data_IF_591073743270
#
_entry.id   IF_591073743270
#
_cell.length_a   1.000
_cell.length_b   1.000
_cell.length_c   1.000
_cell.angle_alpha   90.00
_cell.angle_beta   90.00
_cell.angle_gamma   90.00
#
_symmetry.space_group_name_H-M   'P 1'
#
loop_
_entity.id
_entity.type
_entity.pdbx_description
1 polymer ?
#
# COMPACT_ATOMS: atom_id res chain seq x y z
N UNK A 1 25.57 59.17 29.20
CA UNK A 1 26.31 57.75 29.78
C UNK A 1 25.16 57.19 30.15
N UNK A 2 25.30 55.59 29.41
CA UNK A 2 23.86 54.92 29.73
C UNK A 2 24.49 53.85 28.53
N UNK A 3 25.06 52.53 28.79
CA UNK A 3 25.54 51.39 28.37
C UNK A 3 24.28 50.44 28.17
N UNK A 4 23.51 50.04 27.32
CA UNK A 4 22.34 48.61 27.29
C UNK A 4 23.30 47.80 27.72
N UNK A 5 23.95 46.51 27.88
CA UNK A 5 24.06 45.41 27.56
C UNK A 5 22.85 44.24 26.89
N UNK A 6 23.02 44.38 25.35
CA UNK A 6 22.23 43.26 25.01
C UNK A 6 22.57 42.09 25.12
N UNK A 7 22.29 41.18 26.07
CA UNK A 7 22.49 39.55 26.21
C UNK A 7 21.26 38.75 24.95
N UNK A 8 22.60 38.73 23.92
CA UNK A 8 21.48 37.81 22.83
C UNK A 8 21.97 36.07 23.51
N UNK A 9 20.50 35.67 23.90
CA UNK A 9 19.82 34.67 23.99
C UNK A 9 20.45 33.87 22.68
N UNK A 10 21.10 33.07 22.84
CA UNK A 10 21.25 31.73 21.57
C UNK A 10 20.07 30.78 22.34
N UNK A 11 19.39 30.81 21.30
CA UNK A 11 18.03 29.72 21.17
C UNK A 11 18.94 28.77 21.36
N UNK A 12 18.88 27.67 21.94
CA UNK A 12 19.33 26.58 21.56
C UNK A 12 18.69 25.85 20.15
N UNK A 13 20.09 25.38 19.35
CA UNK A 13 19.81 24.78 18.21
C UNK A 13 19.28 23.40 18.53
N UNK A 14 17.88 23.34 18.96
CA UNK A 14 17.19 22.07 19.00
C UNK A 14 17.99 21.05 17.83
N UNK A 15 18.58 20.01 18.35
CA UNK A 15 19.27 19.12 17.13
C UNK A 15 18.35 18.07 17.26
N UNK A 16 18.12 18.02 15.81
CA UNK A 16 17.28 17.11 15.53
C UNK A 16 17.51 15.39 15.74
N UNK A 17 16.69 15.03 16.68
CA UNK A 17 17.23 13.49 16.80
C UNK A 17 17.08 12.96 15.70
N UNK A 18 18.91 12.39 15.74
CA UNK A 18 19.20 11.64 14.72
C UNK A 18 18.03 10.57 14.74
N UNK A 19 18.30 10.15 13.84
CA UNK A 19 17.54 8.57 13.08
C UNK A 19 18.35 7.75 13.08
N UNK A 20 18.17 6.62 13.41
CA UNK A 20 19.25 5.75 13.81
C UNK A 20 19.41 4.48 13.04
N UNK A 21 18.00 4.56 12.31
CA UNK A 21 17.18 3.45 10.92
C UNK A 21 15.86 3.21 11.36
N UNK A 22 15.12 2.09 10.91
CA UNK A 22 13.57 2.54 10.35
C UNK A 22 13.79 1.03 10.75
N UNK A 23 11.97 0.80 10.53
CA UNK A 23 11.55 -0.70 10.83
C UNK A 23 10.03 -0.13 10.01
N UNK A 24 10.11 -1.36 8.87
CA UNK A 24 9.13 -1.24 8.34
C UNK A 24 7.79 -2.45 8.01
N UNK A 25 6.49 -2.35 7.56
CA UNK A 25 5.45 -3.47 7.33
C UNK A 25 5.87 -4.35 6.17
N UNK A 26 5.99 -5.84 5.97
CA UNK A 26 6.20 -6.56 5.32
C UNK A 26 4.89 -7.59 5.30
N UNK A 27 4.69 -8.11 4.07
CA UNK A 27 3.45 -9.31 4.22
C UNK A 27 4.27 -10.24 3.71
N UNK A 28 4.13 -11.48 4.04
CA UNK A 28 4.44 -12.62 4.52
C UNK A 28 3.54 -13.15 2.83
N UNK A 29 2.68 -13.03 2.84
CA UNK A 29 1.94 -13.34 1.38
C UNK A 29 0.73 -15.22 1.68
N UNK A 30 1.23 -15.45 3.11
CA UNK A 30 0.16 -16.12 3.73
C UNK A 30 -1.39 -16.06 3.07
N UNK A 31 -1.62 -16.97 2.26
CA UNK A 31 -3.45 -16.34 1.57
C UNK A 31 -4.21 -17.30 2.83
N UNK A 32 -5.22 -16.89 3.39
CA UNK A 32 -6.15 -16.64 4.28
C UNK A 32 -7.45 -17.15 3.44
N UNK A 33 -8.41 -17.64 4.09
CA UNK A 33 -10.14 -17.95 3.21
C UNK A 33 -10.57 -16.93 2.79
N UNK A 34 -10.00 -15.41 3.63
CA UNK A 34 -10.44 -14.19 2.79
C UNK A 34 -9.69 -13.45 2.78
N UNK A 35 -9.10 -14.01 2.36
CA UNK A 35 -7.76 -13.08 1.52
C UNK A 35 -6.77 -12.32 2.26
N UNK A 36 -7.15 -12.07 3.68
CA UNK A 36 -6.45 -10.97 4.13
C UNK A 36 -5.56 -11.26 5.15
N UNK A 37 -5.12 -13.07 5.65
CA UNK A 37 -4.01 -13.18 6.38
C UNK A 37 -3.38 -12.64 5.40
N UNK A 38 -1.22 -12.29 6.39
CA UNK A 38 -0.69 -12.37 5.47
C UNK A 38 -0.27 -11.11 4.94
N UNK A 39 -1.03 -10.18 4.96
CA UNK A 39 -0.89 -8.47 4.80
C UNK A 39 -0.68 -8.16 5.92
N UNK A 40 0.92 -7.24 6.11
CA UNK A 40 1.44 -6.91 6.75
C UNK A 40 1.69 -7.20 8.18
N UNK A 41 1.27 -8.11 8.16
CA UNK A 41 1.84 -9.30 9.43
C UNK A 41 3.33 -9.18 9.80
N UNK A 42 4.86 -8.82 8.87
CA UNK A 42 5.84 -8.88 9.24
C UNK A 42 6.08 -7.57 9.71
N UNK A 43 7.31 -7.54 10.64
CA UNK A 43 7.85 -6.12 10.93
C UNK A 43 9.59 -6.54 10.61
N UNK A 44 10.11 -5.53 9.68
CA UNK A 44 11.22 -5.84 9.48
C UNK A 44 11.76 -4.62 9.84
N UNK A 45 13.12 -4.84 10.88
CA UNK A 45 13.88 -3.55 11.94
C UNK A 45 15.25 -3.87 11.17
N UNK A 46 15.57 -2.40 10.96
CA UNK A 46 17.11 -2.21 10.22
C UNK A 46 17.49 -0.78 11.15
N UNK A 47 18.44 -0.99 11.81
CA UNK A 47 18.87 -0.06 12.96
C UNK A 47 20.55 -0.29 12.64
N UNK A 48 21.05 0.95 12.81
CA UNK A 48 22.44 1.65 13.16
C UNK A 48 23.07 2.62 13.79
N UNK A 49 24.19 2.52 14.12
CA UNK A 49 24.97 3.13 15.35
C UNK A 49 24.01 3.36 16.57
N UNK A 50 23.73 1.96 16.49
CA UNK A 50 23.41 1.51 18.02
C UNK A 50 24.74 1.93 19.17
N UNK A 51 24.20 2.31 20.44
CA UNK A 51 24.88 2.10 21.30
C UNK A 51 24.82 0.33 21.79
N UNK A 52 26.01 -0.47 22.73
CA UNK A 52 25.81 -1.43 22.95
C UNK A 52 24.60 -1.17 24.65
N UNK A 53 24.04 -2.61 25.01
CA UNK A 53 23.53 -2.80 26.01
C UNK A 53 24.23 -2.73 27.46
N UNK A 54 23.82 -2.17 28.45
CA UNK A 54 24.93 -2.16 29.53
C UNK A 54 25.17 -3.49 29.62
N UNK A 55 26.10 -3.82 30.78
CA UNK A 55 26.69 -5.66 31.37
C UNK A 55 25.69 -5.53 31.53
N UNK A 56 24.71 -6.83 31.28
CA UNK A 56 24.10 -7.58 32.17
C UNK A 56 22.18 -7.35 31.45
N UNK A 57 22.67 -6.50 30.71
CA UNK A 57 21.11 -5.56 29.68
C UNK A 57 20.95 -6.86 28.51
N UNK A 58 19.56 -6.51 27.60
CA UNK A 58 19.70 -6.51 26.50
C UNK A 58 18.51 -5.91 25.74
N UNK A 59 18.61 -5.13 24.76
CA UNK A 59 17.43 -4.66 24.21
C UNK A 59 16.62 -5.51 23.61
N UNK A 60 15.46 -5.22 23.89
CA UNK A 60 13.86 -5.62 23.53
C UNK A 60 12.85 -4.67 23.12
N UNK A 61 12.30 -5.01 21.52
CA UNK A 61 11.79 -4.45 20.72
C UNK A 61 10.19 -4.74 21.09
N UNK A 62 9.08 -3.74 20.85
CA UNK A 62 7.89 -3.69 21.20
C UNK A 62 7.63 -2.46 19.63
N UNK A 63 6.09 -3.24 19.44
CA UNK A 63 4.70 -2.85 18.99
C UNK A 63 3.63 -2.18 20.31
N UNK A 64 3.64 -0.72 20.00
CA UNK A 64 2.21 -0.19 21.18
C UNK A 64 1.26 0.72 20.22
N UNK A 65 0.14 -0.17 20.74
CA UNK A 65 -0.82 0.55 20.06
C UNK A 65 -1.51 2.36 20.36
N UNK A 66 -2.19 2.81 19.38
CA UNK A 66 -2.30 4.05 19.56
C UNK A 66 -2.13 5.06 20.77
N UNK A 67 -1.83 6.45 20.84
CA UNK A 67 -1.58 7.02 21.97
C UNK A 67 -3.06 7.30 22.47
N UNK A 68 -4.06 7.65 22.27
CA UNK A 68 -5.61 7.42 22.47
C UNK A 68 -6.45 6.38 22.59
N UNK A 69 -5.59 4.77 22.80
CA UNK A 69 -5.82 3.68 23.30
C UNK A 69 -5.35 3.66 24.73
N UNK A 70 -6.86 3.40 25.70
CA UNK A 70 -6.75 3.39 27.12
C UNK A 70 -5.58 1.72 27.46
N UNK A 71 -6.78 1.16 26.72
CA UNK A 71 -6.22 -0.87 27.15
C UNK A 71 -4.88 -0.87 26.38
N UNK A 72 -3.59 -0.33 26.29
CA UNK A 72 -2.79 -0.34 25.74
C UNK A 72 -2.20 -2.24 25.81
N UNK A 73 -2.01 -2.76 24.88
CA UNK A 73 -1.23 -4.28 24.90
C UNK A 73 -0.06 -4.37 23.70
N UNK A 74 1.38 -4.06 24.61
CA UNK A 74 2.12 -4.13 23.76
C UNK A 74 2.48 -5.56 23.13
N UNK A 75 2.86 -5.49 22.05
CA UNK A 75 3.52 -6.42 21.00
C UNK A 75 4.82 -7.00 21.47
N UNK A 76 5.45 -7.73 21.92
CA UNK A 76 6.55 -8.03 21.78
C UNK A 76 7.30 -8.89 20.94
N UNK A 77 8.26 -8.22 20.23
CA UNK A 77 8.57 -8.51 18.95
C UNK A 77 9.74 -9.67 19.62
N UNK A 78 10.32 -9.16 20.90
CA UNK A 78 11.66 -10.56 21.18
C UNK A 78 12.72 -9.27 21.01
N UNK A 79 13.85 -10.05 21.17
CA UNK A 79 15.34 -9.30 21.93
C UNK A 79 15.93 -8.76 21.04
N UNK A 80 16.61 -8.10 20.58
CA UNK A 80 17.56 -7.36 19.41
C UNK A 80 18.96 -7.53 19.63
N UNK A 81 19.17 -8.00 19.25
CA UNK A 81 20.97 -8.76 18.92
C UNK A 81 21.59 -7.16 18.31
N UNK A 82 22.99 -6.21 19.41
CA UNK A 82 23.36 -5.79 18.77
C UNK A 82 24.86 -6.22 18.33
N UNK A 83 25.43 -5.90 16.81
CA UNK A 83 26.94 -6.15 16.59
C UNK A 83 27.33 -5.30 16.05
N UNK A 84 28.28 -4.77 16.54
CA UNK A 84 28.56 -3.40 15.85
C UNK A 84 28.12 -2.45 16.14
N UNK A 85 27.22 -1.88 16.56
CA UNK A 85 26.11 -0.98 16.68
C UNK A 85 25.64 -0.86 15.68
N UNK A 86 25.07 -2.12 14.82
CA UNK A 86 24.09 -2.76 13.29
C UNK A 86 23.31 -3.68 14.50
N UNK A 87 21.74 -3.70 14.17
CA UNK A 87 20.72 -4.86 14.22
C UNK A 87 19.85 -4.87 13.44
N UNK A 88 19.48 -5.81 13.30
CA UNK A 88 19.20 -6.70 11.95
C UNK A 88 18.02 -7.58 12.61
N UNK A 89 16.47 -7.57 12.51
CA UNK A 89 15.79 -8.33 13.27
C UNK A 89 14.09 -8.13 12.17
N UNK A 90 14.08 -9.80 11.69
CA UNK A 90 12.30 -9.85 11.11
C UNK A 90 11.54 -10.42 12.15
N UNK A 91 9.97 -10.02 12.52
CA UNK A 91 9.25 -10.27 13.01
C UNK A 91 8.22 -10.64 12.30
N UNK A 92 7.51 -12.10 12.52
CA UNK A 92 6.63 -12.71 11.70
C UNK A 92 5.28 -12.45 12.65
N UNK A 93 4.62 -12.06 12.83
CA UNK A 93 2.84 -12.13 13.52
C UNK A 93 2.50 -13.66 13.33
N UNK A 94 2.38 -14.44 14.81
CA UNK A 94 2.15 -16.12 14.66
C UNK A 94 0.72 -16.12 14.36
N UNK A 95 0.06 -15.27 14.38
CA UNK A 95 -1.37 -14.72 13.70
C UNK A 95 -1.81 -14.80 12.18
N UNK A 96 -0.61 -14.22 11.36
CA UNK A 96 -0.93 -13.46 10.40
C UNK A 96 -1.56 -12.41 10.09
N UNK A 97 -2.16 -11.68 11.66
CA UNK A 97 -2.74 -10.36 11.26
C UNK A 97 -1.80 -9.37 11.26
N UNK A 98 -2.66 -8.28 10.43
CA UNK A 98 -2.15 -7.06 9.98
C UNK A 98 -1.37 -6.13 11.16
N UNK A 99 -0.37 -6.15 11.33
CA UNK A 99 0.06 -5.46 12.49
C UNK A 99 0.37 -3.62 13.02
N UNK A 100 -0.25 -2.98 11.75
CA UNK A 100 -0.30 -1.72 11.56
C UNK A 100 -2.27 -1.79 11.81
N UNK A 101 -2.89 -2.59 11.91
CA UNK A 101 -3.66 -2.78 12.62
C UNK A 101 -3.69 -2.61 14.12
N UNK A 102 -3.18 -3.02 14.96
CA UNK A 102 -2.81 -3.09 16.14
C UNK A 102 -1.80 -1.82 16.43
N UNK A 103 -0.75 -1.34 16.08
CA UNK A 103 -0.20 -0.72 16.78
C UNK A 103 0.33 0.31 15.63
N UNK A 104 0.65 1.29 16.30
CA UNK A 104 1.25 2.98 15.53
C UNK A 104 2.37 3.54 15.79
N UNK A 105 3.01 3.06 16.95
CA UNK A 105 4.18 3.04 17.83
C UNK A 105 5.32 1.75 17.81
N UNK A 106 6.62 2.25 17.52
CA UNK A 106 7.37 0.98 18.11
C UNK A 106 8.69 1.47 19.32
N UNK A 107 8.61 0.66 19.95
CA UNK A 107 9.34 1.21 20.74
C UNK A 107 10.84 0.09 21.02
N UNK A 108 12.10 0.71 21.73
CA UNK A 108 13.29 -0.17 21.76
C UNK A 108 13.15 0.23 23.55
N UNK A 109 13.52 -1.10 24.17
CA UNK A 109 13.46 -0.67 25.83
C UNK A 109 14.62 -1.71 26.05
N UNK A 110 16.21 -1.12 27.74
CA UNK A 110 16.76 -1.96 27.71
C UNK A 110 16.44 -2.57 28.86
N UNK A 111 16.20 -3.50 28.78
CA UNK A 111 15.84 -4.58 30.42
C UNK A 111 16.66 -5.81 30.21
N UNK A 112 16.53 -6.66 31.83
CA UNK A 112 17.44 -7.78 32.22
C UNK A 112 17.45 -8.42 30.90
N UNK A 113 18.46 -9.14 30.98
CA UNK A 113 18.84 -10.19 29.83
C UNK A 113 18.46 -11.66 30.34
N UNK A 114 18.38 -11.75 31.49
CA UNK A 114 17.95 -12.89 32.49
C UNK A 114 16.48 -12.93 32.59
N UNK A 115 15.66 -12.34 31.82
CA UNK A 115 14.11 -12.32 32.48
C UNK A 115 13.99 -11.74 30.67
N UNK A 116 12.49 -12.75 30.00
CA UNK A 116 11.72 -12.33 29.01
C UNK A 116 10.61 -11.33 29.63
N UNK A 117 10.85 -9.87 29.30
CA UNK A 117 10.38 -8.57 29.77
C UNK A 117 8.31 -9.33 29.11
N UNK A 118 7.55 -9.34 30.03
CA UNK A 118 6.03 -9.19 29.49
C UNK A 118 5.48 -7.61 29.08
N UNK A 119 6.37 -6.98 29.57
CA UNK A 119 5.90 -5.70 29.42
C UNK A 119 7.02 -4.20 29.47
N UNK A 120 7.08 -3.29 28.42
CA UNK A 120 8.34 -2.42 28.56
C UNK A 120 8.19 -1.40 29.62
N UNK A 121 9.45 -1.84 30.64
CA UNK A 121 9.58 -1.05 31.49
C UNK A 121 9.89 0.58 31.56
N UNK A 122 8.85 1.32 31.92
CA UNK A 122 8.36 2.65 31.82
C UNK A 122 9.92 3.50 31.95
N UNK A 123 10.88 2.83 32.78
CA UNK A 123 12.55 3.66 32.55
C UNK A 123 13.11 3.19 31.79
N UNK A 124 13.06 2.31 31.48
CA UNK A 124 14.22 1.44 29.90
C UNK A 124 14.06 2.03 28.63
N UNK A 125 13.04 3.06 28.28
CA UNK A 125 12.70 3.46 26.94
C UNK A 125 13.99 3.71 26.41
N UNK A 126 14.39 3.39 25.42
CA UNK A 126 15.74 3.71 25.13
C UNK A 126 16.01 4.26 23.72
N UNK A 127 14.97 3.64 22.18
CA UNK A 127 14.85 4.13 21.62
C UNK A 127 13.34 4.26 21.24
N UNK A 128 12.61 5.01 19.92
CA UNK A 128 11.18 5.15 19.85
C UNK A 128 11.12 5.76 18.76
N UNK A 129 9.84 5.53 18.20
CA UNK A 129 9.10 5.88 16.64
C UNK A 129 7.42 6.34 17.00
N UNK A 130 7.12 6.88 16.02
CA UNK A 130 5.29 6.63 16.19
C UNK A 130 5.09 7.23 14.96
N UNK A 131 4.06 7.02 14.59
CA UNK A 131 3.29 7.39 13.29
C UNK A 131 2.09 8.27 13.68
N UNK A 132 2.20 9.62 13.27
CA UNK A 132 1.07 10.17 13.68
C UNK A 132 -0.61 9.76 13.60
N UNK A 133 -1.35 10.08 14.70
CA UNK A 133 -2.49 9.46 14.47
C UNK A 133 -3.57 10.08 13.51
N UNK A 134 -3.36 11.38 13.04
CA UNK A 134 -4.05 11.68 11.66
C UNK A 134 -3.50 11.11 10.38
N UNK A 135 -1.95 10.48 10.71
CA UNK A 135 -1.72 9.84 9.45
C UNK A 135 -1.96 8.41 9.44
N UNK A 136 -1.91 7.86 10.88
CA UNK A 136 -2.47 6.45 10.85
C UNK A 136 -3.54 5.99 10.32
N UNK A 137 -4.66 6.93 10.61
CA UNK A 137 -6.14 6.66 10.51
C UNK A 137 -6.07 6.50 9.13
N UNK A 138 -5.64 7.37 8.17
CA UNK A 138 -5.39 7.34 6.12
C UNK A 138 -4.64 5.64 5.83
N UNK A 139 -3.45 5.57 7.10
CA UNK A 139 -2.47 4.33 6.29
C UNK A 139 -3.43 3.18 6.45
N UNK A 140 -4.51 3.46 7.19
CA UNK A 140 -5.44 2.16 7.77
C UNK A 140 -6.37 1.61 6.69
N UNK A 141 -6.65 2.63 6.52
CA UNK A 141 -7.93 2.61 4.94
C UNK A 141 -7.52 2.14 4.30
N UNK A 142 -5.84 2.54 3.40
CA UNK A 142 -5.13 1.76 2.85
C UNK A 142 -5.08 0.48 2.69
N UNK A 143 -4.35 0.04 3.81
CA UNK A 143 -3.32 -0.75 4.13
C UNK A 143 -4.28 -2.06 5.13
N UNK A 144 -5.00 -1.90 5.70
CA UNK A 144 -5.36 -2.53 6.68
C UNK A 144 -7.10 -3.14 6.85
N UNK A 145 -8.08 -1.98 6.38
CA UNK A 145 -9.51 -2.05 6.06
C UNK A 145 -10.18 -0.83 5.77
N UNK A 146 -10.99 -0.85 4.88
CA UNK A 146 -11.64 0.10 4.34
C UNK A 146 -13.23 -0.26 4.83
N UNK A 147 -13.46 0.86 5.69
CA UNK A 147 -15.40 0.20 5.76
C UNK A 147 -16.52 0.69 4.83
N UNK A 148 -16.06 1.18 3.69
CA UNK A 148 -16.59 1.42 2.55
C UNK A 148 -16.99 0.05 1.76
N UNK A 149 -15.86 -1.11 2.25
CA UNK A 149 -15.65 -2.26 1.43
C UNK A 149 -16.40 -3.47 2.11
N UNK A 150 -17.21 -4.35 2.20
CA UNK A 150 -17.30 -5.18 3.37
C UNK A 150 -16.62 -6.41 2.84
N UNK A 151 -16.09 -6.47 2.14
CA UNK A 151 -15.45 -7.48 2.06
C UNK A 151 -13.97 -7.08 2.53
N UNK A 152 -12.98 -7.71 3.57
CA UNK A 152 -11.68 -7.24 4.21
C UNK A 152 -10.99 -7.20 3.50
N UNK A 153 -9.76 -6.15 3.93
CA UNK A 153 -8.43 -6.03 3.40
C UNK A 153 -8.08 -4.52 2.89
N UNK A 154 -7.37 -3.58 2.83
CA UNK A 154 -6.93 -2.08 2.46
C UNK A 154 -7.51 -1.97 1.03
N UNK A 155 -7.80 -0.70 0.59
CA UNK A 155 -7.80 -0.45 -0.89
C UNK A 155 -6.75 -0.64 -1.81
N UNK A 156 -4.99 -0.50 -0.78
CA UNK A 156 -3.99 -1.19 -1.69
C UNK A 156 -4.03 -2.16 -2.16
N UNK A 157 -4.39 -3.20 -0.95
CA UNK A 157 -4.50 -4.45 -1.54
C UNK A 157 -5.61 -4.70 -2.42
N UNK A 158 -6.48 -4.28 -2.80
CA UNK A 158 -7.72 -4.53 -3.65
C UNK A 158 -7.35 -4.10 -5.08
N UNK A 159 -6.47 -2.48 -4.87
CA UNK A 159 -6.16 -2.45 -6.13
C UNK A 159 -5.31 -3.20 -7.03
N UNK A 160 -4.29 -3.56 -6.12
CA UNK A 160 -3.42 -4.48 -6.38
C UNK A 160 -4.13 -5.89 -7.42
N UNK A 161 -4.99 -7.07 -6.32
CA UNK A 161 -5.80 -8.05 -6.81
C UNK A 161 -6.27 -7.44 -8.06
N UNK A 162 -7.27 -6.35 -8.09
CA UNK A 162 -8.34 -6.20 -9.20
C UNK A 162 -7.56 -5.81 -10.51
N UNK A 163 -6.84 -4.76 -10.78
CA UNK A 163 -5.54 -4.92 -11.82
C UNK A 163 -4.99 -6.09 -12.19
N UNK A 164 -4.07 -6.72 -11.19
CA UNK A 164 -3.91 -8.12 -11.83
C UNK A 164 -4.98 -9.30 -12.41
N UNK A 165 -6.11 -9.21 -11.93
CA UNK A 165 -7.09 -9.94 -12.64
C UNK A 165 -7.56 -9.18 -14.33
N UNK A 166 -7.76 -7.73 -14.20
CA UNK A 166 -7.70 -7.33 -15.39
C UNK A 166 -6.86 -7.75 -16.38
N UNK A 167 -5.55 -7.81 -15.82
CA UNK A 167 -4.39 -8.31 -16.90
C UNK A 167 -4.98 -9.81 -17.15
N UNK A 168 -4.77 -10.28 -16.11
CA UNK A 168 -5.18 -12.14 -16.74
C UNK A 168 -5.74 -12.42 -17.92
N UNK A 169 -7.18 -11.26 -17.60
CA UNK A 169 -8.11 -11.58 -18.51
C UNK A 169 -7.98 -10.79 -19.82
N UNK A 170 -6.54 -9.89 -19.83
CA UNK A 170 -6.51 -9.26 -21.11
C UNK A 170 -5.49 -10.08 -22.25
N UNK A 171 -4.67 -11.06 -20.93
CA UNK A 171 -3.85 -11.56 -22.05
C UNK A 171 -4.51 -13.03 -22.21
N UNK A 172 -5.73 -13.46 -21.87
CA UNK A 172 -6.36 -14.29 -22.21
C UNK A 172 -7.10 -14.32 -23.12
N UNK A 173 -8.14 -12.82 -23.12
CA UNK A 173 -8.46 -12.56 -24.46
C UNK A 173 -7.93 -12.15 -25.57
N UNK A 174 -6.17 -12.05 -26.04
CA UNK A 174 -5.69 -11.98 -26.59
C UNK A 174 -5.04 -13.64 -27.34
N UNK A 175 -4.97 -14.02 -25.82
CA UNK A 175 -4.54 -15.63 -26.34
C UNK A 175 -5.28 -16.67 -27.18
N UNK A 176 -7.21 -15.55 -26.81
CA UNK A 176 -8.36 -16.67 -27.31
C UNK A 176 -8.60 -16.27 -28.79
N UNK A 177 -7.44 -15.51 -29.19
CA UNK A 177 -7.57 -15.01 -31.04
C UNK A 177 -7.01 -15.60 -31.51
N UNK A 178 -5.67 -16.66 -31.13
CA UNK A 178 -5.38 -17.50 -31.88
C UNK A 178 -6.08 -19.03 -31.98
N UNK A 179 -6.95 -19.44 -30.74
CA UNK A 179 -7.68 -20.62 -30.64
C UNK A 179 -9.18 -20.06 -31.22
N UNK A 180 -9.08 -19.11 -31.70
CA UNK A 180 -10.33 -18.37 -32.92
C UNK A 180 -11.50 -18.57 -31.59
N UNK A 181 -11.61 -18.59 -30.33
CA UNK A 181 -12.35 -18.80 -29.65
C UNK A 181 -13.26 -17.22 -29.08
N UNK A 182 -14.21 -16.91 -29.92
CA UNK A 182 -14.44 -15.67 -29.82
C UNK A 182 -15.90 -15.62 -28.52
N UNK A 183 -16.15 -16.67 -28.31
CA UNK A 183 -16.98 -17.17 -26.68
C UNK A 183 -16.27 -16.44 -25.55
N UNK A 184 -15.25 -17.21 -25.70
CA UNK A 184 -13.85 -17.38 -24.39
C UNK A 184 -13.60 -15.69 -24.45
N UNK A 185 -13.17 -14.81 -25.18
CA UNK A 185 -13.28 -13.37 -25.82
C UNK A 185 -14.16 -12.71 -24.80
N UNK A 186 -15.33 -12.96 -25.56
CA UNK A 186 -16.17 -11.97 -24.89
C UNK A 186 -16.48 -12.21 -23.42
N UNK A 187 -16.40 -13.37 -22.86
CA UNK A 187 -16.35 -13.91 -21.53
C UNK A 187 -15.47 -12.85 -20.53
N UNK A 188 -14.51 -12.97 -21.81
CA UNK A 188 -12.95 -11.65 -20.41
C UNK A 188 -13.55 -10.26 -20.58
N UNK A 189 -13.83 -10.26 -21.69
CA UNK A 189 -14.59 -8.48 -21.97
C UNK A 189 -15.50 -8.09 -21.19
N UNK A 190 -16.52 -9.17 -20.56
CA UNK A 190 -17.44 -8.91 -19.70
C UNK A 190 -17.09 -8.38 -18.23
N UNK A 191 -15.56 -9.09 -18.03
CA UNK A 191 -15.37 -9.52 -16.67
C UNK A 191 -14.34 -8.03 -16.16
N UNK A 192 -14.09 -7.81 -17.68
CA UNK A 192 -12.87 -6.39 -17.41
C UNK A 192 -13.79 -5.12 -17.41
N UNK A 193 -14.95 -5.23 -18.25
CA UNK A 193 -16.03 -3.99 -18.04
C UNK A 193 -16.32 -3.98 -16.56
N UNK A 194 -16.96 -5.27 -16.04
CA UNK A 194 -17.03 -5.30 -14.08
C UNK A 194 -16.60 -4.35 -13.72
N UNK A 195 -15.13 -5.24 -13.83
CA UNK A 195 -14.18 -4.63 -13.04
C UNK A 195 -13.34 -2.94 -13.00
N UNK A 196 -13.64 -2.70 -14.55
CA UNK A 196 -13.19 -1.20 -14.51
C UNK A 196 -14.47 -0.54 -14.15
N UNK A 197 -15.61 -0.42 -13.93
CA UNK A 197 -16.61 0.35 -14.71
C UNK A 197 -17.83 0.21 -13.46
N UNK A 198 -17.64 -1.11 -13.46
CA UNK A 198 -18.80 -2.03 -12.68
C UNK A 198 -20.13 -2.23 -13.17
N UNK A 199 -21.21 -3.27 -12.58
CA UNK A 199 -21.82 -4.08 -13.15
C UNK A 199 -23.06 -3.04 -14.36
N UNK A 200 -22.87 -1.73 -14.41
CA UNK A 200 -24.00 -0.57 -15.17
C UNK A 200 -23.16 -0.34 -16.24
N UNK A 201 -21.86 -1.46 -16.55
CA UNK A 201 -21.01 -0.73 -17.62
C UNK A 201 -21.19 -1.61 -18.91
N UNK A 202 -21.88 -3.00 -18.91
CA UNK A 202 -22.33 -3.91 -19.45
C UNK A 202 -24.09 -3.52 -20.62
N UNK A 203 -24.76 -3.15 -19.86
CA UNK A 203 -26.01 -2.97 -20.26
C UNK A 203 -27.22 -4.41 -19.99
N UNK A 204 -28.12 -4.11 -20.18
CA UNK A 204 -28.99 -5.03 -19.94
C UNK A 204 -28.93 -6.43 -20.37
N UNK A 205 -28.87 -6.33 -22.05
CA UNK A 205 -28.46 -7.85 -22.62
C UNK A 205 -27.02 -8.20 -22.59
N UNK A 206 -26.96 -8.97 -21.47
CA UNK A 206 -25.75 -10.07 -21.71
C UNK A 206 -26.40 -11.09 -23.33
N UNK A 207 -25.52 -11.30 -23.92
CA UNK A 207 -25.56 -12.26 -24.71
C UNK A 207 -25.14 -13.54 -24.09
N UNK A 208 -25.56 -14.41 -24.16
CA UNK A 208 -25.46 -15.83 -24.05
C UNK A 208 -25.18 -16.04 -21.98
N UNK A 209 -25.07 -17.55 -21.68
CA UNK A 209 -25.23 -18.40 -20.73
C UNK A 209 -23.71 -17.94 -20.01
N UNK A 210 -23.48 -17.01 -20.11
CA UNK A 210 -22.00 -16.59 -19.24
C UNK A 210 -22.15 -16.61 -17.95
N UNK A 211 -21.32 -17.83 -17.22
CA UNK A 211 -21.42 -17.30 -15.70
C UNK A 211 -20.04 -16.27 -15.51
N UNK A 212 -20.71 -14.83 -15.12
CA UNK A 212 -20.14 -13.83 -14.47
C UNK A 212 -19.61 -14.23 -13.08
N UNK A 213 -18.44 -13.78 -12.72
CA UNK A 213 -17.83 -13.93 -11.17
C UNK A 213 -19.10 -13.93 -10.22
N UNK A 214 -18.78 -14.89 -9.69
CA UNK A 214 -20.06 -15.38 -8.59
C UNK A 214 -20.35 -14.32 -7.37
N UNK A 215 -19.48 -13.35 -7.49
CA UNK A 215 -18.90 -11.64 -6.50
C UNK A 215 -18.35 -10.95 -7.40
N UNK A 216 -19.34 -9.56 -7.87
CA UNK A 216 -18.65 -8.63 -8.45
C UNK A 216 -17.95 -7.70 -7.57
N UNK A 217 -16.96 -6.80 -8.17
CA UNK A 217 -16.25 -5.93 -7.09
C UNK A 217 -17.19 -5.23 -6.64
N UNK A 218 -17.47 -4.50 -5.13
CA UNK A 218 -18.36 -4.12 -5.01
C UNK A 218 -18.14 -2.36 -5.20
N UNK A 219 -16.97 -2.22 -5.75
CA UNK A 219 -15.93 -0.96 -6.07
C UNK A 219 -15.59 -1.05 -7.27
N UNK A 220 -15.52 -0.14 -8.43
CA UNK A 220 -15.19 0.32 -9.35
C UNK A 220 -13.69 0.30 -9.66
N UNK A 221 -12.94 0.14 -10.42
CA UNK A 221 -11.17 0.69 -10.39
C UNK A 221 -11.34 2.22 -10.88
N UNK A 222 -12.40 2.33 -12.01
CA UNK A 222 -12.17 3.70 -12.21
C UNK A 222 -13.68 3.88 -12.17
N UNK A 223 -13.63 5.46 -11.86
CA UNK A 223 -14.56 5.98 -11.54
C UNK A 223 -14.85 6.88 -12.93
N UNK A 224 -16.42 8.09 -12.83
CA UNK A 224 -16.98 8.95 -13.58
C UNK A 224 -15.80 10.07 -13.37
N UNK A 225 -15.79 10.75 -14.40
CA UNK A 225 -14.71 11.93 -13.71
C UNK A 225 -16.00 13.19 -13.25
N UNK A 226 -17.19 12.94 -13.42
CA UNK A 226 -17.69 13.47 -12.43
C UNK A 226 -18.63 13.27 -11.39
N UNK A 227 -18.06 12.02 -10.47
CA UNK A 227 -18.39 11.24 -9.40
C UNK A 227 -17.94 11.99 -8.13
N UNK A 228 -19.06 12.16 -7.58
CA UNK A 228 -19.18 13.01 -6.34
C UNK A 228 -18.08 12.49 -4.97
N UNK A 229 -17.42 13.03 -4.36
CA UNK A 229 -16.78 12.57 -3.02
C UNK A 229 -17.71 11.33 -2.09
N UNK A 230 -18.58 11.26 -2.52
CA UNK A 230 -19.42 10.60 -1.89
C UNK A 230 -19.46 8.43 -2.42
N UNK A 231 -18.94 8.41 -3.45
CA UNK A 231 -18.75 7.04 -4.31
C UNK A 231 -17.14 7.58 -4.89
N UNK A 232 -16.09 7.71 -4.36
CA UNK A 232 -15.01 7.47 -5.18
C UNK A 232 -14.50 6.35 -5.92
N UNK A 233 -14.12 6.02 -7.15
CA UNK A 233 -13.26 4.81 -7.50
C UNK A 233 -12.07 4.55 -6.80
N UNK A 234 -11.21 3.57 -7.04
CA UNK A 234 -10.51 2.99 -6.02
C UNK A 234 -9.45 3.80 -5.98
N UNK A 235 -8.69 3.90 -7.89
CA UNK A 235 -7.97 5.26 -7.27
C UNK A 235 -7.74 6.46 -7.12
N UNK A 236 -9.05 7.02 -7.06
CA UNK A 236 -9.53 8.50 -6.49
C UNK A 236 -9.74 8.06 -4.79
N UNK A 237 -10.10 7.47 -4.30
CA UNK A 237 -9.73 7.16 -2.90
C UNK A 237 -8.98 7.40 -2.62
N UNK A 238 -8.02 6.11 -2.92
CA UNK A 238 -5.94 6.00 -2.46
C UNK A 238 -5.30 7.57 -2.64
N UNK A 239 -6.06 8.02 -3.88
CA UNK A 239 -4.90 9.45 -4.21
C UNK A 239 -5.26 10.32 -2.72
N UNK A 240 -6.84 10.27 -2.43
CA UNK A 240 -7.74 11.28 -1.41
C UNK A 240 -7.04 11.29 -0.79
N UNK A 241 -6.40 9.85 0.15
CA UNK A 241 -5.96 9.14 1.80
C UNK A 241 -4.24 9.96 1.37
N UNK A 242 -3.97 9.66 0.19
CA UNK A 242 -2.47 9.89 -0.03
C UNK A 242 -2.04 11.60 0.14
N UNK A 243 -3.22 12.25 -0.77
CA UNK A 243 -3.17 13.71 -0.12
C UNK A 243 -3.00 14.34 0.75
N UNK A 244 -4.24 13.77 1.03
CA UNK A 244 -4.18 13.94 2.94
C UNK A 244 -3.08 14.02 3.91
N UNK A 245 -2.52 12.86 3.53
CA UNK A 245 -1.31 12.23 4.44
C UNK A 245 -0.04 13.31 4.11
N UNK A 246 -0.24 13.84 2.71
CA UNK A 246 0.86 14.58 2.69
C UNK A 246 0.93 16.13 3.11
N UNK A 247 -0.30 16.62 3.15
CA UNK A 247 -0.84 17.83 3.81
C UNK A 247 -1.10 17.75 4.99
N UNK A 248 -0.48 16.57 5.98
CA UNK A 248 -0.63 16.72 7.47
C UNK A 248 0.40 17.44 7.90
N UNK A 249 0.24 18.36 9.10
CA UNK A 249 1.52 19.28 9.53
C UNK A 249 2.07 18.42 10.12
N UNK A 250 2.16 17.53 10.37
CA UNK A 250 3.14 16.83 11.27
C UNK A 250 3.97 15.28 10.22
N UNK A 251 3.14 15.41 8.73
CA UNK A 251 3.88 14.66 7.85
C UNK A 251 5.45 14.89 7.28
N UNK A 252 6.15 13.72 7.13
CA UNK A 252 7.72 13.40 7.55
C UNK A 252 8.16 13.67 5.58
N UNK A 253 9.40 13.99 5.56
CA UNK A 253 9.76 14.26 3.90
C UNK A 253 9.44 12.70 3.09
N UNK A 254 10.06 11.48 4.05
CA UNK A 254 9.66 10.34 3.37
C UNK A 254 8.19 10.04 2.66
N UNK A 255 6.89 10.60 3.83
CA UNK A 255 5.56 10.50 3.52
C UNK A 255 5.30 11.81 2.38
N UNK A 256 5.40 12.81 2.31
CA UNK A 256 5.33 13.88 1.57
C UNK A 256 6.45 13.36 0.16
N UNK A 257 7.14 12.62 -0.04
CA UNK A 257 7.89 12.70 -0.77
C UNK A 257 7.44 11.41 -1.99
N UNK A 258 6.85 9.93 -0.54
CA UNK A 258 6.04 8.90 -1.24
C UNK A 258 4.53 9.01 -1.93
N UNK A 259 3.97 9.92 -1.12
CA UNK A 259 2.60 10.49 -2.00
C UNK A 259 2.79 11.21 -2.90
N UNK A 260 3.75 12.17 -3.36
CA UNK A 260 3.73 12.51 -4.50
C UNK A 260 4.31 11.40 -5.51
N UNK A 261 4.79 10.36 -5.51
CA UNK A 261 5.47 9.21 -6.12
C UNK A 261 3.80 8.33 -6.54
N UNK A 262 2.77 8.14 -5.38
CA UNK A 262 1.86 7.54 -5.70
C UNK A 262 0.87 8.12 -6.44
N UNK A 263 1.09 9.40 -6.44
CA UNK A 263 -0.05 10.70 -7.36
C UNK A 263 0.24 10.07 -8.56
N UNK A 264 1.88 10.25 -8.73
CA UNK A 264 2.15 9.68 -10.44
C UNK A 264 1.51 8.60 -10.58
N UNK A 265 1.71 7.74 -9.87
CA UNK A 265 1.28 5.69 -10.50
C UNK A 265 0.20 6.02 -10.68
N UNK A 266 -0.90 6.81 -10.00
CA UNK A 266 -2.10 7.20 -9.55
C UNK A 266 -2.64 7.23 -11.30
N UNK A 267 -1.98 8.40 -12.05
CA UNK A 267 -2.31 9.18 -13.09
C UNK A 267 -1.82 8.41 -14.59
N UNK A 268 -0.63 7.49 -14.21
CA UNK A 268 -0.41 6.45 -15.29
C UNK A 268 -1.04 5.00 -15.49
N UNK A 269 -1.50 4.62 -13.95
CA UNK A 269 -2.81 3.48 -14.33
C UNK A 269 -4.14 3.71 -14.42
N UNK A 270 -4.76 5.04 -14.07
CA UNK A 270 -5.78 5.34 -14.63
C UNK A 270 -5.79 5.56 -16.21
N UNK A 271 -4.45 5.87 -16.75
CA UNK A 271 -4.47 6.36 -18.33
C UNK A 271 -4.64 5.18 -18.94
N UNK A 272 -3.96 4.29 -18.48
CA UNK A 272 -3.65 2.81 -19.03
C UNK A 272 -5.02 2.19 -18.53
N UNK A 273 -5.75 2.07 -17.96
CA UNK A 273 -7.04 1.33 -17.58
C UNK A 273 -8.45 1.63 -18.02
N UNK A 274 -7.63 3.47 -18.43
CA UNK A 274 -9.08 4.13 -19.73
C UNK A 274 -8.74 3.26 -20.90
N UNK A 275 -7.45 3.14 -21.10
CA UNK A 275 -7.19 2.69 -22.58
C UNK A 275 -7.84 1.03 -22.10
N UNK A 276 -7.62 0.03 -21.63
CA UNK A 276 -8.05 -1.24 -21.81
C UNK A 276 -9.71 -0.94 -21.46
N UNK A 277 -10.57 0.44 -21.32
CA UNK A 277 -11.73 0.39 -21.04
C UNK A 277 -12.15 0.52 -22.29
N UNK A 278 -11.66 1.42 -23.20
CA UNK A 278 -12.07 1.48 -24.61
C UNK A 278 -11.70 0.78 -25.59
N UNK A 279 -10.56 -0.10 -25.67
CA UNK A 279 -10.38 -1.00 -26.57
C UNK A 279 -11.50 -2.22 -25.94
N UNK A 280 -11.67 -2.33 -24.80
CA UNK A 280 -12.88 -3.61 -24.38
C UNK A 280 -14.14 -3.08 -24.75
N UNK A 281 -14.89 -1.95 -24.76
CA UNK A 281 -15.68 -1.24 -24.91
C UNK A 281 -15.99 -1.09 -27.06
N UNK A 282 -15.01 -1.28 -27.22
CA UNK A 282 -15.03 -1.28 -29.15
C UNK A 282 -14.88 -2.43 -29.70
N UNK A 283 -14.03 -4.16 -28.83
CA UNK A 283 -14.08 -5.29 -28.95
C UNK A 283 -15.75 -6.03 -28.93
N UNK A 284 -16.21 -5.50 -27.81
CA UNK A 284 -17.48 -6.19 -27.11
C UNK A 284 -18.70 -6.12 -28.02
N UNK A 285 -18.86 -4.82 -28.66
CA UNK A 285 -20.35 -5.57 -29.53
C UNK A 285 -19.88 -6.24 -31.01
N UNK A 286 -18.52 -6.51 -31.24
CA UNK A 286 -18.02 -6.99 -32.81
C UNK A 286 -18.53 -8.38 -33.02
N UNK A 287 -19.07 -8.69 -33.83
CA UNK A 287 -19.24 -9.97 -34.28
C UNK A 287 -18.26 -11.05 -34.03
N UNK A 288 -18.97 -12.39 -34.29
CA UNK A 288 -18.06 -13.34 -34.39
C UNK A 288 -16.91 -13.27 -35.51
N UNK A 289 -17.24 -12.85 -37.05
CA UNK A 289 -16.52 -12.67 -38.05
C UNK A 289 -15.34 -11.23 -37.74
N UNK A 290 -15.88 -10.41 -37.72
CA UNK A 290 -15.07 -9.09 -37.00
C UNK A 290 -14.02 -9.43 -36.08
N UNK A 291 -14.44 -10.24 -35.24
CA UNK A 291 -13.64 -10.34 -34.00
C UNK A 291 -12.03 -11.02 -34.48
N UNK A 292 -12.26 -11.52 -35.44
CA UNK A 292 -11.44 -12.92 -36.37
C UNK A 292 -10.50 -12.03 -37.62
N UNK A 293 -11.02 -10.73 -37.16
CA UNK A 293 -9.99 -9.86 -38.60
C UNK A 293 -8.92 -9.12 -37.70
N UNK A 294 -7.86 -9.16 -38.58
CA UNK A 294 -6.89 -7.78 -38.09
C UNK A 294 -6.57 -7.05 -37.29
N UNK A 295 -8.17 -6.42 -37.35
CA UNK A 295 -8.48 -4.90 -36.48
C UNK A 295 -8.88 -5.10 -35.10
N UNK A 296 -9.86 -6.66 -35.19
CA UNK A 296 -9.59 -6.74 -33.65
C UNK A 296 -8.61 -7.52 -32.99
N UNK A 297 -7.56 -8.15 -33.60
CA UNK A 297 -6.49 -8.23 -33.37
C UNK A 297 -5.26 -7.69 -32.52
N UNK A 298 -5.52 -6.10 -33.71
CA UNK A 298 -4.81 -5.33 -32.97
C UNK A 298 -5.24 -4.38 -31.57
N UNK A 299 -6.62 -4.16 -31.61
CA UNK A 299 -7.03 -3.56 -30.13
C UNK A 299 -7.03 -4.60 -29.40
N UNK A 300 -7.05 -6.16 -29.56
CA UNK A 300 -6.38 -6.95 -28.80
C UNK A 300 -5.03 -6.69 -27.99
N UNK A 301 -4.33 -6.49 -28.50
CA UNK A 301 -2.86 -6.57 -28.54
C UNK A 301 -2.98 -5.13 -27.57
N UNK A 302 -3.62 -4.25 -28.31
CA UNK A 302 -3.59 -2.27 -27.21
C UNK A 302 -3.84 -3.10 -25.34
N UNK A 303 -5.19 -3.94 -26.05
CA UNK A 303 -5.90 -4.31 -25.09
C UNK A 303 -4.79 -5.05 -23.55
N UNK A 304 -3.65 -6.06 -24.12
CA UNK A 304 -2.85 -6.83 -23.20
C UNK A 304 -1.98 -5.86 -23.00
N UNK A 305 -1.19 -5.01 -23.39
CA UNK A 305 0.13 -4.19 -23.42
C UNK A 305 -0.50 -3.06 -22.42
N UNK A 306 -1.65 -2.48 -22.61
CA UNK A 306 -1.83 -1.45 -21.52
C UNK A 306 -2.60 -1.83 -20.49
N UNK A 307 -3.30 -3.14 -20.49
CA UNK A 307 -3.17 -4.26 -18.80
C UNK A 307 -2.31 -4.14 -18.41
N UNK A 308 -1.00 -4.73 -19.06
CA UNK A 308 0.61 -4.98 -18.68
C UNK A 308 1.16 -3.91 -18.38
N UNK A 309 1.05 -2.53 -18.72
CA UNK A 309 1.37 -1.24 -18.08
C UNK A 309 0.78 -0.64 -16.74
N UNK A 310 -0.83 -0.85 -16.56
CA UNK A 310 -1.46 -0.62 -15.48
C UNK A 310 -0.79 -1.34 -14.28
N UNK A 311 0.01 -2.64 -14.79
CA UNK A 311 -0.20 -3.54 -13.91
C UNK A 311 1.56 -3.33 -13.00
N UNK A 312 2.17 -3.70 -14.27
CA UNK A 312 3.61 -3.52 -13.90
C UNK A 312 4.69 -2.35 -13.71
N UNK A 313 3.63 -1.75 -14.90
CA UNK A 313 4.73 -0.39 -15.45
C UNK A 313 5.38 -0.64 -16.78
N UNK A 314 5.82 0.76 -17.36
CA UNK A 314 6.23 0.29 -18.44
C UNK A 314 7.44 1.41 -18.61
N UNK A 315 8.88 1.29 -19.64
CA UNK A 315 9.99 2.47 -19.91
C UNK A 315 9.34 3.73 -20.79
N UNK A 316 9.18 4.67 -20.20
CA UNK A 316 9.13 5.72 -21.51
C UNK A 316 10.29 5.74 -22.46
N UNK A 317 9.74 5.20 -23.49
CA UNK A 317 11.17 5.48 -24.76
C UNK A 317 11.33 7.17 -25.08
N UNK A 318 10.41 7.92 -24.89
CA UNK A 318 11.33 9.41 -24.67
C UNK A 318 11.93 9.59 -23.91
N UNK A 319 11.48 9.70 -22.78
CA UNK A 319 12.34 10.29 -21.06
C UNK A 319 13.02 8.83 -20.72
N UNK A 320 12.80 7.29 -21.10
CA UNK A 320 13.62 6.87 -20.61
C UNK A 320 13.94 6.66 -19.14
N UNK A 321 12.19 6.78 -18.91
CA UNK A 321 12.51 6.34 -17.22
C UNK A 321 11.04 5.41 -16.80
N UNK A 322 11.08 5.37 -15.75
CA UNK A 322 9.75 4.36 -15.81
C UNK A 322 8.73 4.82 -15.15
N UNK A 323 7.75 4.42 -15.93
CA UNK A 323 6.30 4.90 -15.48
C UNK A 323 6.08 4.10 -14.68
N UNK A 324 5.14 3.73 -13.58
CA UNK A 324 5.08 2.92 -12.56
C UNK A 324 4.03 2.41 -13.09
N UNK A 325 3.81 1.21 -12.35
CA UNK A 325 2.43 0.49 -12.33
C UNK A 325 1.87 0.33 -11.02
N UNK A 326 0.41 -0.64 -10.78
CA UNK A 326 0.32 -0.57 -9.68
C UNK A 326 0.96 -1.50 -8.83
N UNK A 327 2.13 -2.62 -9.21
CA UNK A 327 3.04 -3.11 -8.18
C UNK A 327 4.00 -1.66 -7.78
N UNK A 328 4.32 -0.85 -8.34
CA UNK A 328 5.20 -0.05 -7.88
C UNK A 328 4.29 0.74 -6.82
N UNK A 329 3.21 1.32 -7.23
CA UNK A 329 2.36 1.94 -5.98
C UNK A 329 2.13 0.84 -5.03
N UNK A 330 2.43 -0.32 -5.21
CA UNK A 330 1.31 -1.03 -3.98
C UNK A 330 2.71 -0.88 -2.80
N UNK A 331 4.12 -1.31 -3.31
CA UNK A 331 5.03 -0.92 -2.60
C UNK A 331 5.43 0.23 -1.76
N UNK A 332 5.12 1.48 -2.69
CA UNK A 332 5.06 2.80 -1.84
C UNK A 332 4.06 2.97 -0.95
N UNK A 333 2.57 2.19 -1.25
CA UNK A 333 1.86 2.45 -0.46
C UNK A 333 2.42 1.56 1.31
N UNK A 334 3.15 0.49 1.20
CA UNK A 334 3.64 -0.30 1.84
C UNK A 334 4.69 0.73 2.71
N UNK A 335 5.34 1.21 2.28
CA UNK A 335 6.64 1.93 2.72
C UNK A 335 6.20 3.54 2.90
N UNK A 336 4.73 3.79 3.05
CA UNK A 336 4.59 5.21 3.63
C UNK A 336 4.28 4.61 5.19
N UNK A 337 4.07 3.55 5.51
CA UNK A 337 3.86 2.88 7.29
C UNK A 337 5.43 2.29 7.45
N UNK A 338 6.24 3.72 7.53
CA UNK A 338 7.78 3.47 7.56
C UNK A 338 8.00 4.51 9.15
N UNK A 339 8.57 3.38 10.33
CA UNK A 339 9.12 4.31 11.42
C UNK A 339 10.70 4.70 11.38
N UNK A 340 10.28 5.77 11.72
CA UNK A 340 11.68 6.62 11.76
C UNK A 340 12.52 6.57 13.12
N UNK A 341 13.23 5.59 13.49
CA UNK A 341 13.52 5.32 14.91
C UNK A 341 14.52 6.64 15.52
N UNK A 342 13.97 7.11 16.16
CA UNK A 342 15.52 7.82 16.94
C UNK A 342 14.99 7.87 18.32
N UNK A 343 17.03 8.22 18.96
CA UNK A 343 16.82 8.22 20.31
C UNK A 343 15.32 9.18 20.98
N UNK A 344 15.13 7.79 22.01
CA UNK A 344 14.03 8.55 23.02
C UNK A 344 14.56 9.66 23.98
N UNK A 345 14.07 10.81 24.21
CA UNK A 345 14.35 11.66 24.97
C UNK A 345 13.22 11.67 26.00
N UNK A 346 13.32 11.71 27.40
CA UNK A 346 12.89 11.55 28.47
C UNK A 346 12.14 12.88 29.13
#
# INVERSE_FOLDING_TARGET
MGAFFLFSHQRPVITASQVVGQAYFLSSGQVGKDGILGIDDELLVDLHNLSNPSPGKSYYTWLLSDTSQSDWRPVLLGPLPVTRGVAHSLYTNPQHTNLLGLASRFLITEEDANINPTNPSPTAWHYYAEIPLNIVAHMRYLLVNDPMIKEGGGLDTRLFRNTQQVFEWAGSARSYWMSKSTGLMRAQFIRILEYLKGPSAIGTDLPFNIQLPTQPPSVALLGSATASQDSPDFLHAIGGHVTAMAQASDSTSNIRTRANYINVAINNITSSLERVYQDTKALYPMTNQELLQPQALALLNDLDSQAFYAYVGQLDPTTNQVEPGVVQLHNNIQLLATFDITLYKS
#
